data_IF_805973468214
#
_entry.id   IF_805973468214
#
_cell.length_a   1.000
_cell.length_b   1.000
_cell.length_c   1.000
_cell.angle_alpha   90.00
_cell.angle_beta   90.00
_cell.angle_gamma   90.00
#
_symmetry.space_group_name_H-M   'P 1'
#
loop_
_entity.id
_entity.type
_entity.pdbx_description
1 polymer ?
#
# COMPACT_ATOMS: atom_id res chain seq x y z
N UNK A 1 16.26 12.25 5.17
CA UNK A 1 16.79 12.96 6.24
C UNK A 1 17.72 12.66 7.01
N UNK A 2 17.70 11.41 7.76
CA UNK A 2 18.45 10.95 8.98
C UNK A 2 19.87 10.84 8.36
N UNK A 3 20.28 10.37 7.14
CA UNK A 3 21.03 10.17 6.47
C UNK A 3 22.47 11.61 6.30
N UNK A 4 21.44 12.72 6.30
CA UNK A 4 21.84 13.91 6.18
C UNK A 4 22.13 14.90 7.22
N UNK A 5 21.83 14.22 8.60
CA UNK A 5 22.02 14.60 10.04
C UNK A 5 23.08 13.55 10.67
N UNK A 6 23.50 12.41 9.62
CA UNK A 6 24.51 11.78 10.34
C UNK A 6 23.87 10.55 11.52
N UNK A 7 22.64 10.08 11.56
CA UNK A 7 21.69 9.05 12.02
C UNK A 7 22.36 7.92 11.27
N UNK A 8 22.24 7.28 11.93
CA UNK A 8 22.02 5.36 11.67
C UNK A 8 20.63 5.55 11.51
N UNK A 9 20.31 4.43 10.44
CA UNK A 9 18.86 4.21 10.67
C UNK A 9 18.93 2.23 10.25
N UNK A 10 18.05 1.76 11.11
CA UNK A 10 17.65 0.51 11.16
C UNK A 10 16.20 0.16 10.44
N UNK A 11 15.56 0.05 9.46
CA UNK A 11 14.21 -0.44 8.93
C UNK A 11 14.28 -2.03 8.94
N UNK A 12 13.45 -2.08 9.46
CA UNK A 12 12.54 -3.49 9.69
C UNK A 12 11.55 -3.63 9.03
N UNK A 13 11.65 -4.54 8.14
CA UNK A 13 10.54 -4.74 6.86
C UNK A 13 10.07 -6.06 6.45
N UNK A 14 9.00 -6.48 6.31
CA UNK A 14 8.62 -7.23 5.74
C UNK A 14 8.71 -8.07 4.68
N UNK A 15 9.33 -9.47 4.39
CA UNK A 15 9.55 -9.85 3.12
C UNK A 15 8.84 -9.87 2.03
N UNK A 16 7.51 -9.76 2.12
CA UNK A 16 6.44 -8.83 0.71
C UNK A 16 7.17 -8.00 0.03
N UNK A 17 7.66 -7.34 0.77
CA UNK A 17 8.31 -5.76 -0.20
C UNK A 17 9.08 -5.51 -1.09
N UNK A 18 8.66 -5.11 -2.37
CA UNK A 18 9.23 -5.01 -3.36
C UNK A 18 11.05 -4.87 -3.45
N UNK A 19 11.56 -5.79 -4.35
CA UNK A 19 12.86 -5.78 -4.00
C UNK A 19 13.66 -4.41 -4.26
N UNK A 20 12.91 -3.69 -5.23
CA UNK A 20 13.27 -2.08 -5.64
C UNK A 20 13.38 -1.50 -4.74
N UNK A 21 12.19 -1.73 -3.12
CA UNK A 21 12.24 -0.81 -2.13
C UNK A 21 13.26 -1.17 -1.28
N UNK A 22 13.62 -2.20 -1.13
CA UNK A 22 14.66 -2.52 -0.60
C UNK A 22 16.22 -2.38 -0.55
N UNK A 23 16.36 -2.72 -2.01
CA UNK A 23 17.42 -1.87 -2.95
C UNK A 23 17.37 0.01 -2.66
N UNK A 24 16.56 0.24 -2.84
CA UNK A 24 16.59 2.20 -2.70
C UNK A 24 16.43 2.68 -1.02
N UNK A 25 15.94 1.66 -0.29
CA UNK A 25 16.44 1.81 0.95
C UNK A 25 17.97 1.66 1.74
N UNK A 26 18.88 0.73 1.01
CA UNK A 26 19.91 0.11 1.31
C UNK A 26 20.94 1.09 0.56
N UNK A 27 20.17 1.82 -0.55
CA UNK A 27 21.17 2.91 -1.65
C UNK A 27 21.38 5.09 -0.55
N UNK A 28 19.88 4.37 -0.15
CA UNK A 28 20.32 5.40 1.08
C UNK A 28 20.69 5.57 2.11
N UNK A 29 21.64 4.38 2.92
CA UNK A 29 22.47 4.18 4.00
C UNK A 29 21.48 3.40 5.12
N UNK A 30 20.64 2.63 4.98
CA UNK A 30 19.48 2.29 5.94
C UNK A 30 20.10 1.04 5.78
N UNK A 31 20.51 0.10 6.80
CA UNK A 31 20.34 -1.01 7.52
C UNK A 31 18.96 -1.37 7.71
N UNK A 32 18.49 -3.17 6.58
CA UNK A 32 17.70 -3.65 6.79
C UNK A 32 17.24 -4.77 7.47
N UNK A 33 16.51 -5.00 8.41
CA UNK A 33 16.35 -6.45 8.49
C UNK A 33 15.08 -6.73 7.95
N UNK A 34 15.60 -8.15 7.32
CA UNK A 34 14.00 -8.56 6.63
C UNK A 34 12.90 -9.13 7.88
N UNK A 35 12.31 -9.64 7.54
CA UNK A 35 11.39 -10.57 8.67
C UNK A 35 10.04 -10.77 7.82
N UNK A 36 9.23 -11.99 8.28
CA UNK A 36 8.45 -12.82 7.92
C UNK A 36 7.17 -12.04 7.69
N UNK A 37 6.09 -12.06 6.59
CA UNK A 37 5.11 -11.19 6.47
C UNK A 37 4.09 -12.30 6.57
N UNK A 38 4.01 -13.75 6.60
CA UNK A 38 3.40 -14.67 7.18
C UNK A 38 3.11 -14.71 8.69
N UNK A 39 3.45 -14.47 9.40
CA UNK A 39 3.11 -14.17 10.76
C UNK A 39 2.62 -13.29 11.60
N UNK A 40 1.40 -13.72 12.69
CA UNK A 40 0.78 -12.50 13.23
C UNK A 40 1.69 -11.96 14.40
N UNK A 41 0.90 -10.91 14.93
CA UNK A 41 1.77 -10.15 16.08
C UNK A 41 1.75 -11.17 17.01
N UNK A 42 3.02 -10.89 18.18
CA UNK A 42 3.31 -11.83 19.13
C UNK A 42 4.28 -12.92 18.67
N UNK A 43 4.39 -13.17 17.19
CA UNK A 43 5.70 -13.65 17.08
C UNK A 43 7.11 -13.33 16.61
N UNK A 44 7.47 -13.86 17.22
CA UNK A 44 9.09 -13.55 17.04
C UNK A 44 9.60 -12.64 16.14
N UNK A 45 8.88 -13.11 14.88
CA UNK A 45 9.56 -12.50 13.82
C UNK A 45 8.46 -11.83 13.21
N UNK A 46 7.98 -11.12 13.75
CA UNK A 46 6.84 -10.35 13.90
C UNK A 46 8.03 -8.74 13.81
N UNK A 47 7.48 -8.21 12.01
CA UNK A 47 8.44 -7.07 12.27
C UNK A 47 8.04 -5.73 13.54
N UNK A 48 6.70 -5.53 13.89
CA UNK A 48 6.79 -4.51 14.68
C UNK A 48 7.38 -4.85 16.41
N UNK A 49 7.69 -6.36 16.95
CA UNK A 49 8.37 -6.57 17.72
C UNK A 49 9.69 -6.80 17.54
N UNK A 50 9.81 -7.39 16.37
CA UNK A 50 11.50 -7.00 15.62
C UNK A 50 11.99 -5.83 16.14
N UNK A 51 11.12 -4.75 15.27
CA UNK A 51 11.76 -3.64 16.19
C UNK A 51 11.79 -3.06 17.01
N UNK A 52 10.99 -3.48 17.64
CA UNK A 52 10.64 -3.16 19.34
C UNK A 52 12.10 -3.59 20.01
N UNK A 53 12.41 -4.65 19.78
CA UNK A 53 13.30 -5.48 20.50
C UNK A 53 14.68 -4.61 19.85
N UNK A 54 14.74 -4.96 18.07
CA UNK A 54 16.15 -3.64 18.12
C UNK A 54 16.27 -3.19 18.71
N UNK A 55 14.99 -2.14 18.65
CA UNK A 55 15.46 -0.57 19.62
C UNK A 55 15.90 -1.01 21.17
N UNK A 56 15.21 -1.53 21.82
CA UNK A 56 15.35 -1.90 22.58
C UNK A 56 16.84 -2.38 23.24
N UNK A 57 17.57 -2.98 22.17
CA UNK A 57 18.58 -3.45 22.46
C UNK A 57 20.13 -2.75 21.72
N UNK A 58 19.53 -1.51 21.08
CA UNK A 58 20.94 -0.22 20.87
C UNK A 58 20.53 0.78 21.61
N UNK A 59 21.46 0.78 22.39
CA UNK A 59 21.56 1.95 23.46
C UNK A 59 21.80 3.58 22.35
N UNK A 60 20.91 4.59 22.96
CA UNK A 60 20.62 5.80 22.30
C UNK A 60 20.12 5.67 21.04
N UNK A 61 18.95 4.46 20.46
CA UNK A 61 18.10 4.45 19.89
C UNK A 61 16.87 5.14 20.26
N UNK A 62 15.84 5.73 19.17
CA UNK A 62 14.55 5.81 18.90
C UNK A 62 13.84 5.24 18.16
N UNK A 63 12.77 4.53 18.43
CA UNK A 63 11.38 3.68 17.90
C UNK A 63 10.96 4.96 17.25
N UNK A 64 10.36 5.33 15.57
CA UNK A 64 9.43 6.04 15.67
C UNK A 64 8.28 5.92 15.67
N UNK A 65 8.04 4.37 15.66
CA UNK A 65 6.87 4.35 16.11
C UNK A 65 5.64 4.57 15.09
N UNK A 66 5.58 4.46 13.84
CA UNK A 66 4.96 5.30 12.81
C UNK A 66 3.56 5.17 13.30
N UNK A 67 2.81 3.62 13.75
CA UNK A 67 1.45 3.60 13.61
C UNK A 67 0.45 3.94 15.18
N UNK A 68 1.71 4.76 15.81
CA UNK A 68 1.00 5.14 16.95
C UNK A 68 1.91 6.03 17.95
N UNK A 69 2.73 6.84 16.65
CA UNK A 69 3.08 8.24 17.21
C UNK A 69 2.12 9.34 17.00
N UNK A 70 1.57 10.58 17.46
CA UNK A 70 0.85 11.51 17.02
C UNK A 70 1.51 12.06 16.23
N UNK A 71 3.24 12.32 16.02
CA UNK A 71 3.15 13.15 15.44
C UNK A 71 3.20 12.75 13.82
N UNK A 72 2.53 11.84 13.43
CA UNK A 72 2.61 11.61 12.01
C UNK A 72 0.68 11.85 11.89
N UNK A 73 -0.26 11.81 12.19
CA UNK A 73 -1.46 12.53 11.89
C UNK A 73 -1.06 14.27 11.79
N UNK A 74 -0.57 14.49 13.09
CA UNK A 74 -0.38 16.20 12.92
C UNK A 74 0.15 16.60 11.74
N UNK A 75 1.33 15.42 11.04
CA UNK A 75 2.09 16.47 10.26
C UNK A 75 1.33 16.44 8.86
N UNK A 76 0.38 15.49 8.09
CA UNK A 76 -0.28 15.84 7.37
C UNK A 76 -1.87 16.77 7.67
N UNK A 77 -2.11 17.03 8.81
CA UNK A 77 -2.84 18.06 9.50
C UNK A 77 -2.69 19.13 9.09
N UNK A 78 -1.48 19.28 9.24
CA UNK A 78 -0.70 21.15 9.60
C UNK A 78 -0.09 21.09 7.93
N UNK A 79 0.12 19.81 7.29
CA UNK A 79 0.82 20.62 6.15
C UNK A 79 0.08 19.85 4.96
N UNK A 80 0.18 18.29 4.63
CA UNK A 80 -0.82 18.21 3.36
C UNK A 80 -2.13 18.30 3.17
N UNK A 81 -3.01 18.50 4.55
CA UNK A 81 -4.42 18.80 4.42
C UNK A 81 -4.44 20.39 4.03
N UNK A 82 -3.85 21.42 4.86
CA UNK A 82 -3.66 22.65 4.16
C UNK A 82 -3.39 23.14 2.60
N UNK A 83 -2.38 22.15 2.33
CA UNK A 83 -2.11 22.51 0.70
C UNK A 83 -3.08 22.22 -0.27
N UNK A 84 -3.77 20.79 0.40
CA UNK A 84 -4.81 20.41 -0.75
C UNK A 84 -5.68 21.61 -0.74
N UNK A 85 -6.31 21.79 0.82
CA UNK A 85 -6.89 23.04 0.99
C UNK A 85 -7.14 24.09 -0.01
N UNK A 86 -5.92 24.52 -0.14
CA UNK A 86 -5.38 25.98 -0.59
C UNK A 86 -5.77 25.86 -2.54
N UNK A 87 -4.79 24.61 -2.54
CA UNK A 87 -4.63 24.19 -4.24
C UNK A 87 -6.39 23.69 -4.95
N UNK A 88 -7.12 23.27 -3.80
CA UNK A 88 -8.72 23.36 -4.77
C UNK A 88 -9.56 24.40 -3.93
N UNK A 89 -9.05 25.71 -3.40
CA UNK A 89 -9.50 26.88 -3.21
C UNK A 89 -10.60 26.65 -2.46
N UNK A 90 -10.82 25.37 -1.28
CA UNK A 90 -11.68 25.22 -0.34
C UNK A 90 -13.09 24.81 -1.37
N UNK A 91 -12.41 23.91 -2.60
CA UNK A 91 -14.03 23.24 -3.32
C UNK A 91 -13.47 22.16 -3.36
N UNK A 92 -13.38 21.17 -2.72
CA UNK A 92 -14.28 19.43 -2.67
C UNK A 92 -14.79 19.12 -2.06
N UNK A 93 -15.84 18.29 -2.61
CA UNK A 93 -16.22 17.08 -2.00
C UNK A 93 -16.03 16.35 -0.99
N UNK A 94 -15.06 15.86 -1.20
CA UNK A 94 -14.36 14.43 -0.64
C UNK A 94 -12.98 14.09 -1.12
N UNK A 95 -12.40 13.23 -0.05
CA UNK A 95 -11.21 12.53 0.15
C UNK A 95 -10.89 11.85 -0.03
N UNK A 96 -11.07 10.71 -1.05
CA UNK A 96 -10.25 9.39 -0.43
C UNK A 96 -8.83 9.25 -0.11
N UNK A 97 -8.49 8.30 0.84
CA UNK A 97 -7.29 8.13 1.22
C UNK A 97 -7.37 5.97 1.44
N UNK A 98 -6.05 5.91 1.42
CA UNK A 98 -5.91 4.68 1.97
C UNK A 98 -5.27 4.98 3.75
N UNK A 99 -5.24 3.73 4.21
CA UNK A 99 -5.15 2.80 5.62
C UNK A 99 -3.69 2.40 5.42
N UNK A 100 -2.86 2.91 5.30
CA UNK A 100 -1.82 2.11 6.52
C UNK A 100 -1.52 2.05 7.85
N UNK A 101 -0.50 3.19 8.12
CA UNK A 101 -0.49 3.73 9.75
C UNK A 101 -1.80 4.62 10.17
N UNK A 102 -2.18 4.78 9.43
CA UNK A 102 -3.90 5.66 9.62
C UNK A 102 -3.22 7.00 9.73
N UNK A 103 -2.17 7.59 9.65
CA UNK A 103 -2.06 8.95 10.16
C UNK A 103 -2.32 10.23 9.01
N UNK A 104 -2.16 9.46 8.04
CA UNK A 104 -2.39 10.39 6.40
C UNK A 104 -4.02 10.54 6.59
N UNK A 105 -5.11 9.66 6.38
CA UNK A 105 -6.56 10.09 6.51
C UNK A 105 -6.83 10.57 7.80
N UNK A 106 -6.39 10.43 8.97
CA UNK A 106 -6.73 10.85 10.00
C UNK A 106 -6.27 12.34 10.31
N UNK A 107 -5.12 12.79 9.85
CA UNK A 107 -4.43 14.07 9.64
C UNK A 107 -5.51 14.94 8.67
N UNK A 108 -5.74 14.33 7.70
CA UNK A 108 -6.87 14.77 6.76
C UNK A 108 -8.45 15.57 7.20
N UNK A 109 -8.72 14.06 7.90
CA UNK A 109 -10.05 14.21 8.01
C UNK A 109 -10.57 15.14 9.25
N UNK A 110 -9.31 15.20 10.60
CA UNK A 110 -9.17 16.00 11.37
C UNK A 110 -9.28 17.69 10.78
N UNK A 111 -8.15 18.45 10.07
CA UNK A 111 -8.28 19.56 9.15
C UNK A 111 -9.83 19.41 8.52
N UNK A 112 -9.68 18.54 7.44
CA UNK A 112 -11.20 18.91 6.72
C UNK A 112 -12.61 19.35 7.49
N UNK A 113 -13.07 18.22 8.60
CA UNK A 113 -13.99 18.19 9.09
C UNK A 113 -14.10 20.02 9.97
N UNK A 114 -12.70 20.27 10.30
CA UNK A 114 -12.73 21.47 11.12
C UNK A 114 -12.83 22.29 10.05
N UNK A 115 -12.36 22.33 8.99
CA UNK A 115 -13.04 23.63 7.56
C UNK A 115 -14.53 23.34 7.33
N UNK A 116 -15.21 22.17 7.11
CA UNK A 116 -16.49 22.06 6.60
C UNK A 116 -16.82 20.52 6.73
N UNK A 117 -17.66 20.05 7.93
CA UNK A 117 -17.64 18.73 7.89
C UNK A 117 -18.65 17.67 6.86
N UNK A 118 -18.87 18.52 6.12
CA UNK A 118 -20.12 17.88 4.78
C UNK A 118 -18.74 17.31 3.63
N UNK A 119 -17.63 17.59 3.67
CA UNK A 119 -16.73 17.08 3.25
C UNK A 119 -16.60 15.32 3.61
N UNK A 120 -16.80 14.67 2.56
CA UNK A 120 -16.58 13.00 2.86
C UNK A 120 -14.89 12.78 3.30
N UNK A 121 -14.61 11.81 4.35
CA UNK A 121 -13.34 11.54 4.26
C UNK A 121 -14.11 9.87 3.91
N UNK A 122 -13.08 9.33 2.94
CA UNK A 122 -13.21 7.82 2.68
C UNK A 122 -12.25 7.08 2.22
N UNK A 123 -12.03 5.85 3.16
CA UNK A 123 -11.16 4.95 3.15
C UNK A 123 -11.17 3.86 1.98
N UNK A 124 -10.35 3.90 0.71
CA UNK A 124 -10.19 3.11 -0.09
C UNK A 124 -9.24 1.80 0.83
N UNK A 125 -9.86 0.75 0.81
CA UNK A 125 -8.97 -0.63 1.65
C UNK A 125 -9.00 -1.56 0.55
N UNK A 126 -7.97 -2.71 0.58
CA UNK A 126 -7.91 -3.84 -0.30
C UNK A 126 -8.83 -5.07 0.44
N UNK A 127 -9.66 -5.66 -0.48
CA UNK A 127 -10.31 -7.03 -0.17
C UNK A 127 -9.36 -7.52 1.05
N UNK A 128 -9.65 -8.48 1.91
CA UNK A 128 -9.36 -8.64 3.06
C UNK A 128 -8.92 -8.12 4.07
N UNK A 129 -8.62 -6.64 4.15
CA UNK A 129 -8.02 -5.41 5.21
C UNK A 129 -9.39 -5.79 6.65
N UNK A 130 -9.03 -5.31 7.25
CA UNK A 130 -10.24 -5.12 8.06
C UNK A 130 -10.72 -3.49 7.92
N UNK A 131 -10.42 -2.88 7.66
CA UNK A 131 -10.13 -1.56 7.72
C UNK A 131 -11.67 -0.86 7.16
N UNK A 132 -11.98 -1.49 5.90
CA UNK A 132 -13.60 -1.20 5.19
C UNK A 132 -14.62 -1.50 6.59
N UNK A 133 -14.38 -2.74 6.75
CA UNK A 133 -15.75 -3.41 7.91
C UNK A 133 -15.37 -2.82 8.72
N UNK A 134 -14.34 -2.37 9.58
CA UNK A 134 -14.03 -0.97 10.62
C UNK A 134 -14.86 -0.15 10.62
N UNK A 135 -15.14 0.66 9.45
CA UNK A 135 -15.72 1.95 9.00
C UNK A 135 -17.49 1.85 8.56
N UNK A 136 -17.84 0.62 7.75
CA UNK A 136 -19.04 0.35 7.41
C UNK A 136 -19.62 -0.39 8.62
N UNK A 137 -19.61 -1.05 9.30
CA UNK A 137 -20.05 -2.17 9.90
C UNK A 137 -19.73 -1.74 11.57
N UNK A 138 -18.75 -0.85 11.88
CA UNK A 138 -18.14 -0.92 13.07
C UNK A 138 -17.79 -1.94 14.08
N UNK A 139 -17.31 -3.01 13.37
CA UNK A 139 -17.41 -4.16 13.99
C UNK A 139 -16.17 -4.81 12.87
N UNK A 140 -14.89 -5.61 13.56
CA UNK A 140 -14.22 -5.89 12.44
C UNK A 140 -13.68 -7.89 12.83
N UNK A 141 -13.71 -8.78 11.62
CA UNK A 141 -12.53 -10.14 12.34
C UNK A 141 -11.59 -10.02 10.77
N UNK A 142 -10.51 -10.57 11.48
CA UNK A 142 -9.55 -10.58 10.69
C UNK A 142 -9.14 -12.22 10.90
N UNK A 143 -9.87 -12.95 9.35
CA UNK A 143 -9.88 -14.28 9.06
C UNK A 143 -8.75 -14.87 7.91
N UNK A 144 -7.30 -13.93 8.24
CA UNK A 144 -6.17 -14.45 7.99
C UNK A 144 -6.28 -14.09 6.37
N UNK A 145 -6.99 -13.45 5.60
CA UNK A 145 -6.79 -13.06 4.24
C UNK A 145 -5.36 -12.45 3.87
N UNK A 146 -4.80 -12.07 2.52
CA UNK A 146 -4.04 -11.49 2.38
C UNK A 146 -4.35 -10.44 0.51
N UNK A 147 -3.40 -9.76 0.76
CA UNK A 147 -3.50 -8.88 -0.42
C UNK A 147 -2.28 -8.46 -1.04
N UNK A 148 -1.89 -8.25 -2.31
CA UNK A 148 -0.63 -8.22 -3.10
C UNK A 148 -0.22 -6.44 -3.36
N UNK A 149 -1.04 -5.51 -2.58
CA UNK A 149 -1.17 -3.74 -2.74
C UNK A 149 0.03 -3.88 -1.67
N UNK A 150 0.85 -3.33 -1.74
CA UNK A 150 1.68 -2.59 -0.89
C UNK A 150 1.79 -1.37 -0.15
N UNK A 151 1.18 -1.18 1.34
CA UNK A 151 1.36 -0.05 1.77
C UNK A 151 -0.02 0.77 2.18
N UNK A 152 -0.62 -0.19 1.85
CA UNK A 152 -2.23 0.07 2.20
C UNK A 152 -2.94 -0.83 2.54
N UNK A 153 -4.03 -1.36 3.60
CA UNK A 153 -5.11 -2.05 4.44
C UNK A 153 -4.02 -2.97 5.14
N UNK A 154 -4.41 -2.99 6.19
CA UNK A 154 -3.97 -3.70 8.09
C UNK A 154 -5.17 -4.65 8.15
N UNK A 155 -4.13 -5.99 9.34
CA UNK A 155 -5.05 -6.69 9.69
C UNK A 155 -5.56 -6.38 11.51
N UNK A 156 -5.20 -5.13 11.52
CA UNK A 156 -5.44 -4.53 13.28
C UNK A 156 -5.76 -3.41 12.91
N UNK A 157 -6.17 -2.31 13.92
CA UNK A 157 -6.44 -0.96 14.16
C UNK A 157 -5.31 -0.20 14.30
N UNK A 158 -4.69 0.28 13.36
CA UNK A 158 -3.64 1.54 14.26
C UNK A 158 -4.17 2.44 14.89
N UNK A 159 -3.35 2.58 16.09
CA UNK A 159 -3.57 3.68 17.49
C UNK A 159 -3.51 5.15 16.61
N UNK A 160 -2.85 5.89 15.52
CA UNK A 160 -2.86 6.90 14.85
C UNK A 160 -4.51 6.79 14.11
N UNK A 161 -5.42 5.72 13.71
CA UNK A 161 -6.29 5.90 12.94
C UNK A 161 -7.58 6.27 13.75
N UNK A 162 -8.13 7.29 13.56
CA UNK A 162 -9.57 7.66 13.99
C UNK A 162 -10.60 7.19 13.25
N UNK A 163 -11.46 6.18 13.42
CA UNK A 163 -12.48 6.15 12.68
C UNK A 163 -13.83 6.76 12.72
N UNK A 164 -13.81 7.55 14.02
CA UNK A 164 -14.79 8.30 13.97
C UNK A 164 -14.86 9.13 12.86
N UNK A 165 -13.81 10.01 12.50
CA UNK A 165 -13.38 10.96 11.48
C UNK A 165 -13.94 10.30 9.83
N UNK A 166 -14.08 8.93 9.64
CA UNK A 166 -14.29 8.17 8.16
C UNK A 166 -15.47 8.10 8.17
N UNK A 167 -16.08 8.66 7.22
CA UNK A 167 -18.07 8.85 6.67
C UNK A 167 -18.11 7.30 5.85
N UNK A 168 -17.02 7.23 5.18
CA UNK A 168 -17.18 5.50 4.08
C UNK A 168 -16.15 4.98 4.17
N UNK A 169 -16.04 3.44 3.25
CA UNK A 169 -15.46 2.75 2.94
C UNK A 169 -15.58 2.16 1.09
N UNK A 170 -14.72 2.05 0.93
CA UNK A 170 -14.71 1.18 -0.64
C UNK A 170 -13.21 0.16 -0.53
N UNK A 171 -14.13 -1.00 -0.65
CA UNK A 171 -13.00 -2.49 -0.89
C UNK A 171 -12.49 -2.47 -2.38
N UNK A 172 -11.62 -2.37 -2.74
CA UNK A 172 -11.02 -2.79 -3.47
C UNK A 172 -9.92 -4.01 -3.63
N UNK A 173 -10.44 -4.78 -5.05
CA UNK A 173 -9.84 -6.19 -5.17
C UNK A 173 -8.18 -5.91 -5.18
N UNK A 174 -7.27 -6.94 -5.62
CA UNK A 174 -5.99 -6.38 -5.94
C UNK A 174 -6.25 -6.48 -7.58
N UNK A 175 -7.37 -7.01 -7.98
CA UNK A 175 -7.12 -6.72 -9.71
C UNK A 175 -7.63 -5.88 -10.34
N UNK A 176 -8.79 -4.69 -9.55
CA UNK A 176 -8.89 -3.51 -9.55
C UNK A 176 -8.07 -2.91 -9.48
N UNK A 177 -7.71 -3.07 -8.36
CA UNK A 177 -6.45 -1.96 -8.30
C UNK A 177 -5.20 -1.87 -9.01
N UNK A 178 -4.17 -2.76 -9.80
CA UNK A 178 -3.63 -3.33 -10.83
C UNK A 178 -4.17 -2.71 -11.92
N UNK A 179 -5.77 -3.36 -13.05
CA UNK A 179 -5.68 -2.83 -13.94
C UNK A 179 -5.84 -1.26 -13.65
N UNK A 180 -6.40 -0.67 -13.00
CA UNK A 180 -6.59 0.81 -12.55
C UNK A 180 -5.04 1.87 -12.62
N UNK A 181 -4.10 1.03 -12.31
CA UNK A 181 -2.37 1.27 -12.44
C UNK A 181 -1.97 1.04 -14.16
N UNK A 182 -2.35 0.11 -14.77
CA UNK A 182 -2.31 0.10 -16.17
C UNK A 182 -3.06 1.56 -17.17
N UNK A 183 -4.22 1.21 -16.55
CA UNK A 183 -5.26 2.06 -17.43
C UNK A 183 -4.64 3.82 -16.91
N UNK A 184 -4.30 4.43 -15.68
CA UNK A 184 -3.47 5.66 -15.31
C UNK A 184 -2.27 5.68 -15.98
N UNK A 185 -1.40 4.68 -16.04
CA UNK A 185 0.11 4.98 -16.83
C UNK A 185 -0.30 5.71 -18.76
N UNK A 186 -1.38 4.45 -18.95
CA UNK A 186 -1.90 4.65 -20.84
C UNK A 186 -2.76 5.70 -20.79
N UNK A 187 -3.25 6.14 -20.43
CA UNK A 187 -4.41 7.34 -20.71
C UNK A 187 -3.93 8.46 -19.85
N UNK A 188 -3.32 8.76 -18.81
CA UNK A 188 -2.95 9.84 -18.02
C UNK A 188 -1.31 9.71 -18.31
N UNK A 189 -0.42 9.12 -18.86
CA UNK A 189 1.15 8.97 -18.21
C UNK A 189 1.66 9.20 -17.32
N UNK A 190 1.02 8.36 -15.91
CA UNK A 190 1.20 8.76 -14.44
C UNK A 190 1.41 7.33 -13.95
N UNK A 191 3.09 7.36 -13.71
CA UNK A 191 3.89 5.57 -13.00
C UNK A 191 2.92 5.71 -11.73
N UNK A 192 2.04 5.51 -11.27
CA UNK A 192 1.91 4.93 -9.24
C UNK A 192 2.46 3.79 -9.38
N UNK A 193 2.48 4.30 -7.82
CA UNK A 193 2.67 2.62 -7.45
C UNK A 193 1.14 1.84 -6.99
N UNK A 194 1.48 0.60 -5.92
CA UNK A 194 0.31 -0.38 -6.08
C UNK A 194 -0.89 0.36 -5.36
N UNK A 195 -0.43 0.97 -4.08
CA UNK A 195 -1.44 1.69 -3.11
C UNK A 195 -2.06 2.79 -4.00
N UNK A 196 -1.67 3.75 -4.90
CA UNK A 196 -2.25 4.32 -5.68
C UNK A 196 -3.34 3.84 -6.43
N UNK A 197 -2.98 2.12 -7.53
CA UNK A 197 -4.18 2.01 -7.27
C UNK A 197 -5.25 1.48 -6.79
N UNK A 198 -5.02 0.87 -5.15
CA UNK A 198 -6.26 1.04 -4.70
C UNK A 198 -6.98 2.45 -4.25
N UNK A 199 -6.04 3.46 -4.33
CA UNK A 199 -6.73 4.75 -3.55
C UNK A 199 -7.49 5.29 -5.25
N UNK A 200 -7.20 4.98 -6.61
CA UNK A 200 -7.44 5.98 -7.60
C UNK A 200 -8.91 4.82 -8.12
N UNK A 201 -8.88 3.46 -7.85
CA UNK A 201 -9.81 2.29 -8.10
C UNK A 201 -11.04 2.95 -6.94
N UNK A 202 -10.72 2.86 -5.76
CA UNK A 202 -11.73 3.59 -4.80
C UNK A 202 -12.19 4.65 -4.88
N UNK A 203 -11.76 5.67 -5.17
CA UNK A 203 -12.60 6.59 -5.82
C UNK A 203 -13.14 6.65 -6.55
N UNK A 204 -13.10 5.88 -7.75
CA UNK A 204 -13.78 5.84 -9.26
C UNK A 204 -15.06 5.28 -8.59
N UNK A 205 -14.91 3.90 -7.96
CA UNK A 205 -15.97 3.23 -7.26
C UNK A 205 -17.28 3.97 -6.60
N UNK A 206 -16.61 4.98 -5.32
CA UNK A 206 -17.08 5.86 -4.69
C UNK A 206 -18.40 7.24 -5.79
N UNK A 207 -17.16 7.60 -6.53
CA UNK A 207 -18.05 8.23 -7.40
C UNK A 207 -19.17 8.12 -8.02
N UNK A 208 -18.73 6.49 -8.57
CA UNK A 208 -20.07 6.05 -9.41
C UNK A 208 -21.38 5.92 -8.43
N UNK A 209 -20.89 5.48 -7.06
CA UNK A 209 -22.43 5.73 -6.43
C UNK A 209 -23.09 7.05 -6.44
N UNK A 210 -22.65 8.07 -6.40
CA UNK A 210 -22.92 9.59 -6.35
C UNK A 210 -24.19 9.77 -7.65
N UNK A 211 -24.94 10.84 -6.99
CA UNK A 211 -26.43 11.08 -8.06
C UNK A 211 -25.16 12.24 -9.07
N UNK A 212 -24.69 13.10 -8.27
CA UNK A 212 -24.42 14.15 -8.51
C UNK A 212 -23.04 14.43 -9.01
N UNK A 213 -22.29 15.15 -9.60
CA UNK A 213 -21.03 15.70 -10.04
C UNK A 213 -19.93 15.93 -8.66
N UNK A 214 -18.88 14.86 -8.31
CA UNK A 214 -18.26 15.60 -7.33
C UNK A 214 -17.13 15.82 -7.24
N UNK A 215 -16.31 17.01 -6.82
CA UNK A 215 -14.67 17.00 -6.63
C UNK A 215 -14.22 16.13 -5.84
N UNK A 216 -13.31 15.27 -6.19
CA UNK A 216 -12.65 14.58 -5.27
C UNK A 216 -11.30 14.44 -5.41
N UNK A 217 -10.59 14.71 -3.98
CA UNK A 217 -9.28 14.36 -3.85
C UNK A 217 -8.60 13.04 -3.81
N UNK A 218 -7.56 12.70 -4.66
CA UNK A 218 -7.10 11.09 -4.17
C UNK A 218 -5.54 11.20 -4.07
N UNK A 219 -4.47 10.37 -4.31
CA UNK A 219 -3.60 10.44 -3.79
C UNK A 219 -2.77 9.60 -4.67
N UNK A 220 -2.02 9.75 -5.57
CA UNK A 220 -0.43 9.24 -6.00
C UNK A 220 0.49 8.81 -4.90
N UNK A 221 0.25 7.86 -4.41
CA UNK A 221 1.39 7.87 -2.75
C UNK A 221 2.54 7.47 -3.63
N UNK A 222 2.95 7.16 -4.35
CA UNK A 222 4.63 6.53 -4.50
C UNK A 222 5.14 6.45 -6.11
N UNK A 223 6.22 6.39 -6.29
CA UNK A 223 6.20 6.02 -8.10
C UNK A 223 5.87 4.50 -8.21
N UNK A 224 5.67 4.03 -9.62
CA UNK A 224 6.04 3.25 -10.25
C UNK A 224 6.98 2.34 -9.94
N UNK A 225 8.68 3.09 -10.19
CA UNK A 225 9.42 2.92 -10.71
C UNK A 225 10.05 2.05 -9.23
N UNK A 226 9.18 2.02 -8.34
CA UNK A 226 9.41 0.69 -6.72
C UNK A 226 8.48 -0.67 -6.73
N UNK A 227 8.13 -0.65 -8.03
CA UNK A 227 7.21 -1.61 -7.91
C UNK A 227 7.23 -2.55 -9.93
N UNK A 228 8.73 -2.03 -10.42
CA UNK A 228 8.97 -2.72 -12.06
C UNK A 228 8.58 -4.11 -11.63
N UNK A 229 9.61 -4.78 -10.52
CA UNK A 229 9.34 -6.25 -10.57
C UNK A 229 8.14 -7.16 -10.42
N UNK A 230 6.74 -6.53 -9.70
CA UNK A 230 5.61 -6.78 -9.53
C UNK A 230 4.51 -5.85 -10.55
N UNK A 231 3.79 -4.83 -10.04
CA UNK A 231 2.66 -4.02 -10.63
C UNK A 231 3.06 -3.81 -12.17
N UNK A 232 4.14 -3.55 -12.39
CA UNK A 232 5.05 -3.78 -13.86
C UNK A 232 5.48 -4.75 -14.89
N UNK A 233 5.16 -5.85 -14.01
CA UNK A 233 5.92 -7.44 -14.80
C UNK A 233 4.51 -8.21 -15.07
N UNK A 234 4.74 -8.64 -16.60
CA UNK A 234 3.54 -9.03 -17.13
C UNK A 234 3.50 -10.25 -16.71
N UNK A 235 4.87 -11.10 -16.22
CA UNK A 235 4.58 -12.50 -15.67
C UNK A 235 4.37 -12.89 -14.21
N UNK A 236 4.55 -11.97 -13.55
CA UNK A 236 4.29 -11.47 -12.13
C UNK A 236 2.90 -11.65 -12.13
N UNK A 237 2.31 -10.17 -13.06
CA UNK A 237 0.82 -10.29 -12.76
C UNK A 237 -0.02 -11.11 -13.35
N UNK A 238 0.50 -11.97 -14.13
CA UNK A 238 -0.20 -13.41 -14.38
C UNK A 238 0.25 -14.50 -13.57
N UNK A 239 1.07 -14.82 -12.96
CA UNK A 239 1.66 -15.76 -11.87
C UNK A 239 0.49 -15.63 -10.62
N UNK A 240 -0.24 -13.91 -10.33
CA UNK A 240 -0.93 -14.02 -9.32
C UNK A 240 -2.39 -13.73 -9.93
N UNK A 241 -2.57 -14.19 -11.15
CA UNK A 241 -3.90 -14.01 -11.47
C UNK A 241 -4.74 -12.76 -11.46
N UNK A 242 -3.66 -11.59 -11.80
CA UNK A 242 -3.96 -10.36 -11.97
C UNK A 242 -4.07 -10.35 -13.58
N UNK A 243 -3.47 -10.89 -14.91
CA UNK A 243 -3.74 -10.35 -15.76
C UNK A 243 -3.72 -12.06 -16.80
N UNK A 244 -5.17 -11.70 -17.69
CA UNK A 244 -4.84 -12.99 -18.70
C UNK A 244 -3.83 -12.80 -19.75
N UNK A 245 -2.40 -13.48 -19.83
CA UNK A 245 -1.66 -13.57 -20.30
C UNK A 245 -2.91 -14.34 -22.08
N UNK A 246 -3.06 -13.67 -22.91
CA UNK A 246 -3.13 -14.55 -23.97
C UNK A 246 -1.65 -15.34 -24.20
N UNK A 247 -2.49 -16.56 -24.78
CA UNK A 247 -1.22 -17.95 -24.92
C UNK A 247 -0.58 -18.17 -26.50
N UNK A 248 0.32 -17.44 -26.37
CA UNK A 248 1.27 -17.15 -27.66
C UNK A 248 1.40 -18.35 -28.10
N UNK A 249 1.73 -19.04 -27.07
CA UNK A 249 2.25 -20.43 -26.81
C UNK A 249 3.88 -20.35 -27.37
N UNK A 250 4.74 -19.55 -27.05
CA UNK A 250 5.87 -19.59 -28.03
C UNK A 250 7.09 -19.65 -26.07
N UNK A 251 7.99 -20.29 -27.16
CA UNK A 251 9.76 -20.37 -25.54
C UNK A 251 9.55 -19.05 -24.95
N UNK A 252 9.12 -18.32 -25.15
CA UNK A 252 9.40 -17.21 -23.96
C UNK A 252 8.59 -16.93 -22.81
N UNK A 253 7.05 -18.03 -23.53
CA UNK A 253 6.47 -18.15 -22.30
C UNK A 253 7.26 -19.21 -21.07
N UNK A 254 8.08 -20.19 -21.26
CA UNK A 254 8.72 -20.76 -20.67
C UNK A 254 10.01 -20.26 -19.83
N UNK A 255 10.35 -19.79 -20.51
CA UNK A 255 11.96 -18.74 -20.08
C UNK A 255 11.47 -18.15 -19.19
N UNK A 256 10.42 -17.13 -18.85
CA UNK A 256 9.89 -15.69 -17.93
C UNK A 256 9.82 -16.70 -16.87
N UNK A 257 9.72 -17.40 -16.73
CA UNK A 257 9.48 -18.31 -15.16
C UNK A 257 10.87 -18.43 -14.46
N UNK A 258 10.87 -17.89 -13.28
CA UNK A 258 11.60 -17.40 -12.27
C UNK A 258 13.19 -18.60 -11.58
N UNK A 259 14.07 -18.18 -12.24
CA UNK A 259 15.36 -18.87 -11.83
C UNK A 259 15.78 -18.44 -10.52
N UNK A 260 15.08 -17.47 -9.51
CA UNK A 260 15.04 -16.48 -8.72
C UNK A 260 14.34 -17.24 -7.46
N UNK A 261 13.86 -18.12 -7.40
CA UNK A 261 13.48 -19.40 -6.52
C UNK A 261 14.04 -20.81 -6.47
N UNK A 262 15.35 -20.66 -6.69
CA UNK A 262 16.28 -22.21 -6.84
C UNK A 262 15.54 -23.43 -7.66
N UNK A 263 14.11 -23.34 -7.85
CA UNK A 263 14.05 -24.86 -8.64
C UNK A 263 14.18 -24.10 -10.29
N UNK A 264 15.16 -24.96 -10.98
CA UNK A 264 15.22 -25.05 -12.05
C UNK A 264 14.69 -25.96 -12.88
N UNK A 265 13.64 -25.73 -13.12
CA UNK A 265 12.68 -26.49 -14.09
C UNK A 265 13.72 -27.34 -15.07
N UNK A 266 14.26 -28.15 -15.08
CA UNK A 266 14.84 -29.06 -16.27
C UNK A 266 14.21 -29.85 -16.84
N UNK A 267 14.13 -29.73 -18.40
CA UNK A 267 12.93 -30.38 -19.15
C UNK A 267 14.00 -31.63 -19.59
N UNK A 268 13.48 -32.73 -19.31
CA UNK A 268 14.16 -33.97 -20.17
C UNK A 268 14.01 -34.02 -21.88
N UNK A 269 14.75 -34.05 -22.67
CA UNK A 269 14.60 -34.18 -23.99
C UNK A 269 13.49 -35.40 -24.88
N UNK A 270 13.13 -36.49 -23.49
CA UNK A 270 11.65 -37.23 -23.84
C UNK A 270 10.43 -36.59 -23.61
N UNK A 271 10.60 -35.27 -22.67
CA UNK A 271 9.03 -34.62 -22.26
C UNK A 271 8.74 -33.85 -23.52
N UNK A 272 7.35 -34.09 -23.65
CA UNK A 272 6.29 -33.73 -24.11
C UNK A 272 6.18 -32.09 -23.81
N UNK A 273 5.77 -30.79 -24.56
CA UNK A 273 5.49 -29.79 -24.20
C UNK A 273 4.54 -29.40 -23.57
N UNK A 274 3.70 -30.80 -23.17
CA UNK A 274 2.40 -30.75 -22.10
C UNK A 274 2.52 -31.03 -20.88
N UNK A 275 4.15 -31.23 -20.71
CA UNK A 275 4.93 -32.00 -19.28
C UNK A 275 5.48 -30.75 -18.91
N UNK A 276 6.10 -29.99 -19.11
CA UNK A 276 7.09 -28.49 -19.18
C UNK A 276 6.52 -27.31 -18.55
#
# INVERSE_FOLDING_TARGET
>A
MAALKGYKIILVIPDKMSREKILHLEGLGAEIILTRSDVPEGHPEYYHDVARKVASETPGSFLANQFSNPANPFAHRTTTAPEIWDQMEGDLDAVVAGVGSGGTITGLAEFFKEKDDSISIVAADPENSIVADAVIKGTYSYDGGSWLVEGVGEDFIPDNLNLSLIDDAVMVTDKEAFEVLQVLLQEEGILGGSSTGTLVAGAIKWCQKQTEPKKVVTFICDTGNKYLSKAFNKSWLHDNNLLDLEKEGNLSDLINRRADKGEMITVSPSNTLLIA
#
